data_IF_126082241261
#
_entry.id   IF_126082241261
#
_cell.length_a   1.000
_cell.length_b   1.000
_cell.length_c   1.000
_cell.angle_alpha   90.00
_cell.angle_beta   90.00
_cell.angle_gamma   90.00
#
_symmetry.space_group_name_H-M   'P 1'
#
loop_
_entity.id
_entity.type
_entity.pdbx_description
1 polymer ?
#
# COMPACT_ATOMS: atom_id res chain seq x y z
N UNK A 1 -4.53 23.42 -4.53
CA UNK A 1 -4.46 22.78 -3.75
C UNK A 1 -3.54 21.49 -4.00
N UNK A 2 -3.00 20.87 -2.62
CA UNK A 2 -1.67 19.73 -2.69
C UNK A 2 -2.03 18.16 -2.85
N UNK A 3 -1.40 18.50 -4.19
CA UNK A 3 -1.60 16.42 -4.44
C UNK A 3 -0.92 15.52 -3.34
N UNK A 4 -1.69 14.61 -3.03
CA UNK A 4 -2.06 13.62 -2.48
C UNK A 4 -1.53 11.94 -2.48
N UNK A 5 -0.47 11.51 -2.12
CA UNK A 5 -0.60 10.17 -2.93
C UNK A 5 -0.17 9.22 -1.29
N UNK A 6 -1.08 8.21 -1.83
CA UNK A 6 -0.95 7.12 -0.71
C UNK A 6 -0.37 5.85 -1.47
N UNK A 7 0.74 5.27 -1.01
CA UNK A 7 1.53 4.27 -1.22
C UNK A 7 0.83 3.03 -0.43
N UNK A 8 0.75 2.13 -1.22
CA UNK A 8 -0.23 1.22 -0.70
C UNK A 8 0.14 -0.32 -0.96
N UNK A 9 0.27 -1.63 0.29
CA UNK A 9 0.26 -2.89 0.09
C UNK A 9 -0.79 -3.10 0.62
N UNK A 10 -0.58 -4.46 -0.15
CA UNK A 10 -2.15 -5.17 0.33
C UNK A 10 -1.84 -6.26 1.58
N UNK A 11 -0.22 -7.17 1.38
CA UNK A 11 -0.88 -8.28 2.32
C UNK A 11 0.14 -7.51 3.63
N UNK A 12 -0.84 -7.91 4.77
CA UNK A 12 -0.60 -7.71 6.00
C UNK A 12 -1.12 -6.17 6.28
N UNK A 13 -1.76 -5.57 5.32
CA UNK A 13 -1.84 -4.23 5.34
C UNK A 13 -3.81 -4.17 5.15
N UNK A 14 -3.93 -4.58 4.06
CA UNK A 14 -5.89 -4.46 3.87
C UNK A 14 -6.24 -6.05 4.36
N UNK A 15 -5.89 -7.43 3.67
CA UNK A 15 -5.69 -8.56 3.91
C UNK A 15 -4.70 -8.81 5.38
N UNK A 16 -5.13 -9.23 6.55
CA UNK A 16 -5.25 -9.71 7.28
C UNK A 16 -4.62 -11.21 8.25
N UNK A 17 -4.12 -11.66 8.99
CA UNK A 17 -3.92 -12.92 9.43
C UNK A 17 -4.84 -12.67 10.31
N UNK A 18 -5.86 -11.78 11.39
CA UNK A 18 -6.55 -11.91 11.88
C UNK A 18 -8.02 -12.24 10.96
N UNK A 19 -8.96 -11.54 9.83
CA UNK A 19 -9.66 -11.82 9.67
C UNK A 19 -9.47 -13.24 8.75
N UNK A 20 -7.92 -13.74 8.11
CA UNK A 20 -8.16 -14.95 7.63
C UNK A 20 -8.45 -16.50 8.41
N UNK A 21 -7.67 -16.21 9.68
CA UNK A 21 -7.84 -17.13 11.06
C UNK A 21 -9.65 -16.91 11.22
N UNK A 22 -10.29 -15.79 11.22
CA UNK A 22 -11.47 -15.88 11.17
C UNK A 22 -12.37 -16.62 10.37
N UNK A 23 -12.55 -16.41 9.05
CA UNK A 23 -13.04 -16.87 8.07
C UNK A 23 -12.80 -18.33 8.01
N UNK A 24 -11.07 -18.81 8.15
CA UNK A 24 -10.96 -20.31 8.46
C UNK A 24 -11.92 -20.81 9.83
N UNK A 25 -11.80 -20.27 10.72
CA UNK A 25 -12.61 -20.67 12.23
C UNK A 25 -13.88 -20.89 11.64
N UNK A 26 -14.67 -19.96 10.94
CA UNK A 26 -16.10 -20.35 9.92
C UNK A 26 -16.38 -20.85 9.26
N UNK A 27 -15.39 -21.30 8.36
CA UNK A 27 -15.42 -22.55 7.65
C UNK A 27 -15.61 -21.68 6.05
N UNK A 28 -15.27 -20.30 6.39
CA UNK A 28 -15.54 -19.92 4.58
C UNK A 28 -14.50 -19.34 4.07
N UNK A 29 -14.60 -19.05 2.66
CA UNK A 29 -13.65 -19.35 1.57
C UNK A 29 -12.60 -17.45 2.34
N UNK A 30 -11.03 -17.51 2.62
CA UNK A 30 -10.85 -16.46 3.04
C UNK A 30 -10.23 -16.00 1.83
N UNK A 31 -10.05 -16.16 0.15
CA UNK A 31 -9.61 -16.19 -1.15
C UNK A 31 -11.17 -15.52 -2.09
N UNK A 32 -10.80 -14.84 -3.05
CA UNK A 32 -11.55 -14.77 -4.25
C UNK A 32 -10.77 -14.96 -5.55
N UNK A 33 -11.13 -14.91 -6.58
CA UNK A 33 -10.32 -14.86 -7.61
C UNK A 33 -9.65 -13.72 -8.06
N UNK A 34 -9.56 -12.67 -7.17
CA UNK A 34 -8.54 -11.43 -7.16
C UNK A 34 -7.42 -12.14 -5.69
N UNK A 35 -7.79 -13.17 -5.12
CA UNK A 35 -7.11 -13.03 -4.01
C UNK A 35 -7.56 -12.89 -2.45
N UNK A 36 -6.59 -13.24 -1.79
CA UNK A 36 -6.77 -12.94 -0.15
C UNK A 36 -8.24 -12.12 -0.69
N UNK A 37 -8.86 -12.21 0.53
CA UNK A 37 -10.18 -11.59 1.00
C UNK A 37 -9.55 -10.11 2.02
N UNK A 38 -9.83 -9.21 1.44
CA UNK A 38 -9.48 -7.97 2.87
C UNK A 38 -10.39 -7.78 3.91
N UNK A 39 -9.53 -7.47 4.86
CA UNK A 39 -10.19 -7.01 5.99
C UNK A 39 -11.20 -6.06 6.15
N UNK A 40 -12.39 -6.48 6.43
CA UNK A 40 -13.53 -5.13 6.79
C UNK A 40 -13.10 -4.16 7.33
N UNK A 41 -12.22 -4.31 8.64
CA UNK A 41 -12.07 -3.16 9.42
C UNK A 41 -10.59 -2.57 8.83
N UNK A 42 -9.37 -3.21 8.26
CA UNK A 42 -8.54 -2.54 7.81
C UNK A 42 -8.89 -1.35 6.40
N UNK A 43 -10.10 -2.01 5.60
CA UNK A 43 -11.13 -0.98 4.51
C UNK A 43 -11.79 0.38 5.13
N UNK A 44 -11.80 0.02 6.43
CA UNK A 44 -13.06 0.87 7.12
C UNK A 44 -12.20 2.17 7.59
N UNK A 45 -10.47 1.75 7.89
CA UNK A 45 -9.43 2.73 8.22
C UNK A 45 -8.80 3.09 6.95
N UNK A 46 -9.19 2.61 5.65
CA UNK A 46 -8.63 3.40 4.33
C UNK A 46 -9.36 3.85 4.25
N UNK A 47 -10.80 3.88 3.62
CA UNK A 47 -12.06 4.74 4.03
C UNK A 47 -11.59 6.00 4.68
N UNK A 48 -11.79 5.93 6.06
CA UNK A 48 -11.56 7.15 7.22
C UNK A 48 -10.10 7.86 6.21
N UNK A 49 -8.81 7.30 5.82
CA UNK A 49 -7.99 7.97 5.26
C UNK A 49 -8.59 8.35 3.80
N UNK A 50 -8.38 7.78 2.89
CA UNK A 50 -9.32 8.78 1.28
C UNK A 50 -10.24 9.96 2.34
N UNK A 51 -11.58 9.93 2.95
CA UNK A 51 -12.13 10.23 3.33
C UNK A 51 -11.36 11.98 3.95
N UNK A 52 -10.99 11.80 4.97
CA UNK A 52 -9.98 13.10 5.35
C UNK A 52 -9.26 13.68 4.03
N UNK A 53 -8.76 12.71 3.46
CA UNK A 53 -7.45 13.53 2.65
C UNK A 53 -7.40 14.02 1.20
N UNK A 54 -8.71 13.05 0.73
CA UNK A 54 -8.78 12.62 -0.85
C UNK A 54 -7.73 12.54 -1.73
N UNK A 55 -6.54 11.48 -0.96
CA UNK A 55 -5.52 10.94 -1.52
C UNK A 55 -5.50 9.72 -2.77
N UNK A 56 -4.64 10.42 -3.88
CA UNK A 56 -4.73 9.36 -4.65
C UNK A 56 -3.95 8.01 -4.39
N UNK A 57 -4.24 6.95 -4.76
CA UNK A 57 -3.67 5.55 -4.09
C UNK A 57 -2.95 5.09 -5.25
N UNK A 58 -1.53 4.52 -4.56
CA UNK A 58 -0.60 4.12 -5.83
C UNK A 58 -0.20 2.46 -5.06
N UNK A 59 -0.47 1.69 -5.95
CA UNK A 59 -0.26 0.18 -5.58
C UNK A 59 1.32 -0.19 -5.49
N UNK A 60 1.75 -0.56 -4.45
CA UNK A 60 3.26 -0.94 -4.32
C UNK A 60 3.02 -2.27 -4.30
N UNK A 61 2.56 -3.33 -3.80
CA UNK A 61 1.72 -4.41 -3.34
C UNK A 61 2.71 -5.37 -4.74
N UNK A 62 2.81 -6.54 -4.29
CA UNK A 62 3.57 -7.78 -5.61
C UNK A 62 2.29 -7.84 -6.46
N UNK A 63 1.23 -7.66 -6.03
CA UNK A 63 -0.14 -7.75 -6.77
C UNK A 63 0.12 -6.93 -8.20
N UNK A 64 0.68 -5.64 -8.22
CA UNK A 64 0.84 -4.99 -9.18
C UNK A 64 1.24 -5.63 -10.81
N UNK A 65 2.05 -6.45 -10.03
CA UNK A 65 2.56 -7.46 -11.51
C UNK A 65 1.61 -7.84 -12.41
N UNK A 66 0.24 -8.32 -12.24
CA UNK A 66 -1.40 -8.33 -12.88
C UNK A 66 -1.22 -6.93 -13.60
N UNK A 67 -0.33 -5.71 -13.71
CA UNK A 67 -0.90 -4.55 -14.00
C UNK A 67 -1.83 -3.75 -13.43
N UNK A 68 -2.11 -2.30 -14.14
CA UNK A 68 -2.97 -1.06 -13.51
C UNK A 68 -4.33 -1.95 -13.50
N UNK A 69 -4.84 -2.08 -14.44
CA UNK A 69 -5.92 -2.40 -14.94
C UNK A 69 -6.51 -3.82 -14.23
N UNK A 70 -5.68 -4.57 -13.53
CA UNK A 70 -6.24 -5.52 -13.23
C UNK A 70 -6.11 -5.24 -12.24
N UNK A 71 -5.33 -4.24 -11.48
CA UNK A 71 -5.35 -3.65 -9.84
C UNK A 71 -6.73 -3.03 -9.94
N UNK A 72 -7.23 -1.65 -10.87
CA UNK A 72 -8.25 -1.26 -11.07
C UNK A 72 -9.93 -1.67 -11.05
N UNK A 73 -9.54 -2.78 -11.80
CA UNK A 73 -10.88 -3.95 -12.18
C UNK A 73 -10.94 -4.81 -10.81
N UNK A 74 -10.03 -5.37 -9.87
CA UNK A 74 -10.20 -5.91 -8.38
C UNK A 74 -10.98 -4.60 -7.40
N UNK A 75 -10.15 -3.28 -7.78
CA UNK A 75 -10.51 -2.36 -6.65
C UNK A 75 -12.54 -2.10 -7.00
N UNK A 76 -12.79 -2.14 -8.27
CA UNK A 76 -13.85 -1.63 -8.54
C UNK A 76 -15.17 -3.48 -8.08
N UNK A 77 -14.92 -4.02 -8.67
CA UNK A 77 -14.86 -5.38 -7.62
C UNK A 77 -15.35 -5.05 -6.41
N UNK A 78 -14.64 -5.11 -5.61
CA UNK A 78 -14.25 -5.22 -4.10
C UNK A 78 -15.29 -3.99 -3.64
N UNK A 79 -15.31 -3.41 -4.41
CA UNK A 79 -15.97 -1.79 -4.02
C UNK A 79 -15.31 -1.07 -3.01
N UNK A 80 -13.74 -1.00 -2.90
CA UNK A 80 -12.95 0.12 -2.51
C UNK A 80 -12.95 1.32 -2.35
N UNK A 81 -12.90 1.74 -1.25
CA UNK A 81 -13.04 3.19 -0.83
C UNK A 81 -11.63 3.78 -2.04
N UNK A 82 -11.44 5.13 -2.56
CA UNK A 82 -10.61 5.61 -2.73
C UNK A 82 -10.35 5.47 -4.45
N UNK A 83 -9.48 6.31 -5.51
CA UNK A 83 -9.22 5.89 -6.76
C UNK A 83 -7.45 5.57 -7.07
N UNK A 84 -7.32 4.14 -7.21
CA UNK A 84 -6.15 3.55 -7.78
C UNK A 84 -5.76 4.16 -9.03
N UNK A 85 -4.77 5.33 -9.35
CA UNK A 85 -4.63 5.90 -10.77
C UNK A 85 -3.13 5.15 -11.05
N UNK A 86 -2.36 4.60 -10.12
CA UNK A 86 -1.35 4.19 -10.76
C UNK A 86 -0.84 2.91 -10.12
N UNK A 87 0.34 1.82 -10.67
CA UNK A 87 1.22 1.17 -9.98
C UNK A 87 2.81 1.69 -10.22
N UNK A 88 3.55 1.36 -8.97
CA UNK A 88 4.86 1.69 -8.74
C UNK A 88 5.32 0.95 -10.10
N UNK A 89 6.45 1.18 -10.55
CA UNK A 89 7.32 0.45 -11.98
C UNK A 89 8.27 -0.43 -11.01
N UNK A 90 8.42 -1.68 -11.63
CA UNK A 90 9.28 -2.63 -11.08
C UNK A 90 10.44 -2.21 -11.77
N UNK A 91 11.37 -1.91 -11.08
CA UNK A 91 13.23 -1.19 -11.53
C UNK A 91 14.12 -2.00 -10.86
N UNK A 92 13.56 -2.88 -9.97
CA UNK A 92 14.58 -3.80 -9.40
C UNK A 92 14.27 -5.03 -9.42
N UNK A 93 14.91 -5.74 -10.14
CA UNK A 93 14.61 -7.14 -10.22
C UNK A 93 14.98 -8.39 -9.11
N UNK A 94 13.81 -9.54 -9.43
CA UNK A 94 13.93 -10.13 -7.69
C UNK A 94 15.87 -10.74 -7.71
N UNK A 95 16.48 -11.17 -9.29
CA UNK A 95 17.82 -11.32 -8.56
C UNK A 95 18.81 -10.15 -8.34
N UNK A 96 18.52 -9.27 -7.90
CA UNK A 96 19.18 -8.33 -6.96
C UNK A 96 19.19 -8.81 -5.45
N UNK A 97 20.21 -9.56 -5.06
CA UNK A 97 20.09 -9.95 -3.96
C UNK A 97 21.29 -8.95 -3.39
N UNK A 98 21.93 -8.27 -3.80
CA UNK A 98 22.93 -7.22 -3.33
C UNK A 98 23.66 -6.88 -4.86
N UNK A 99 23.18 -6.00 -5.55
CA UNK A 99 23.73 -4.83 -6.74
C UNK A 99 25.61 -4.57 -6.56
N UNK A 100 26.03 -4.74 -7.55
CA UNK A 100 27.44 -4.15 -7.22
C UNK A 100 27.70 -2.42 -6.52
N UNK A 101 26.43 -1.81 -6.23
CA UNK A 101 26.34 -0.67 -5.99
C UNK A 101 25.44 -0.52 -4.53
N UNK A 102 25.44 -2.05 -4.15
CA UNK A 102 25.05 -1.95 -2.50
C UNK A 102 23.58 -1.85 -2.58
N UNK A 103 22.39 -1.89 -3.60
CA UNK A 103 21.46 -1.38 -2.91
C UNK A 103 20.37 -3.04 -2.73
N UNK A 104 20.72 -2.64 -1.33
CA UNK A 104 19.69 -4.27 -0.25
C UNK A 104 17.63 -4.53 -1.27
N UNK A 105 18.18 -4.97 -1.95
CA UNK A 105 16.44 -6.09 -2.66
C UNK A 105 15.25 -5.88 -1.60
N UNK A 106 15.79 -5.66 -0.08
CA UNK A 106 15.00 -5.66 1.00
C UNK A 106 14.44 -3.93 0.68
N UNK A 107 15.30 -2.94 0.07
CA UNK A 107 14.67 -1.16 -0.36
C UNK A 107 14.14 -1.31 -1.75
N UNK A 108 13.93 -1.95 -2.62
CA UNK A 108 12.95 -2.31 -3.94
C UNK A 108 11.63 -1.19 -3.73
N UNK A 109 11.02 -1.39 -3.21
CA UNK A 109 10.00 -0.88 -2.71
C UNK A 109 10.06 0.27 -2.72
N UNK A 110 10.86 0.87 -1.87
CA UNK A 110 11.54 2.44 -1.73
C UNK A 110 11.76 2.74 -2.53
N UNK A 111 12.61 2.34 -3.60
CA UNK A 111 13.41 2.92 -4.89
C UNK A 111 12.23 3.14 -5.89
N UNK A 112 11.04 2.05 -6.25
CA UNK A 112 10.14 2.11 -6.98
C UNK A 112 9.11 3.24 -6.65
N UNK A 113 8.96 3.75 -5.65
CA UNK A 113 8.49 4.67 -5.12
C UNK A 113 9.06 6.25 -5.16
N UNK A 114 10.53 6.32 -5.25
CA UNK A 114 11.05 7.08 -5.34
C UNK A 114 11.13 7.31 -7.00
N UNK A 115 11.16 6.42 -7.97
CA UNK A 115 11.36 6.56 -9.26
C UNK A 115 9.86 7.21 -9.65
N UNK A 116 8.52 6.40 -8.86
CA UNK A 116 7.49 6.85 -9.31
C UNK A 116 7.35 8.35 -9.04
N UNK A 117 7.79 8.78 -7.64
CA UNK A 117 7.75 10.29 -7.34
C UNK A 117 8.39 11.17 -8.01
N UNK A 118 9.31 10.94 -8.87
CA UNK A 118 10.10 11.71 -9.37
C UNK A 118 9.44 12.04 -10.83
N UNK A 119 9.00 11.40 -11.72
CA UNK A 119 8.18 11.46 -12.59
C UNK A 119 6.57 11.86 -12.77
N UNK A 120 6.31 11.55 -11.27
CA UNK A 120 4.78 12.05 -11.74
C UNK A 120 4.18 12.96 -10.56
N UNK A 121 5.19 13.05 -9.04
CA UNK A 121 4.73 14.30 -8.58
C UNK A 121 5.12 15.49 -8.53
N UNK A 122 4.30 16.23 -8.43
CA UNK A 122 4.53 17.86 -8.66
C UNK A 122 5.39 18.32 -7.36
N UNK A 123 5.68 19.44 -7.43
CA UNK A 123 6.56 19.96 -6.42
C UNK A 123 4.99 20.61 -5.32
N UNK A 124 6.11 19.95 -4.12
CA UNK A 124 5.44 20.38 -2.88
C UNK A 124 4.05 18.72 -2.28
N UNK A 125 4.17 17.74 -3.55
CA UNK A 125 3.10 17.04 -3.29
C UNK A 125 3.13 16.36 -1.81
N UNK A 126 2.14 15.70 -1.51
CA UNK A 126 2.26 15.11 0.54
C UNK A 126 2.21 13.79 -0.32
N UNK A 127 2.73 12.88 0.96
CA UNK A 127 2.89 11.38 0.58
C UNK A 127 2.83 10.28 1.89
N UNK A 128 2.13 9.42 1.48
CA UNK A 128 2.19 8.38 3.03
C UNK A 128 2.54 7.12 2.10
N UNK A 129 3.75 6.23 2.99
CA UNK A 129 3.82 4.39 2.65
C UNK A 129 3.17 3.92 3.47
N UNK A 130 2.40 2.91 3.13
CA UNK A 130 1.91 2.27 4.26
C UNK A 130 2.49 0.78 3.56
N UNK A 131 3.35 -0.46 4.58
CA UNK A 131 3.54 -1.36 4.13
C UNK A 131 3.77 -2.26 5.26
N UNK A 132 3.77 -3.34 5.89
CA UNK A 132 3.72 -4.67 6.64
C UNK A 132 5.62 -4.55 6.96
N UNK A 133 6.45 -4.26 5.96
CA UNK A 133 7.67 -4.78 5.98
C UNK A 133 8.57 -3.48 6.04
N UNK A 134 9.97 -3.38 6.31
CA UNK A 134 10.65 -2.10 6.37
C UNK A 134 11.40 -2.22 5.22
N UNK A 135 10.78 -1.91 3.80
CA UNK A 135 11.20 -2.25 2.70
C UNK A 135 11.43 -0.28 1.93
N UNK A 136 11.53 0.54 2.77
CA UNK A 136 11.75 1.69 2.09
C UNK A 136 13.12 2.16 2.61
N UNK A 137 13.44 3.33 1.96
CA UNK A 137 14.36 4.75 2.07
C UNK A 137 14.88 5.06 3.06
N UNK A 138 15.91 5.56 3.73
CA UNK A 138 15.98 6.17 5.19
C UNK A 138 15.55 7.62 4.94
N UNK A 139 15.24 7.99 3.90
CA UNK A 139 14.54 9.47 3.72
C UNK A 139 13.44 9.42 3.53
N UNK A 140 12.45 8.12 3.21
CA UNK A 140 11.13 8.12 3.58
C UNK A 140 10.73 7.64 4.47
N UNK A 141 11.36 7.58 5.13
CA UNK A 141 10.91 7.47 6.67
C UNK A 141 9.82 8.52 7.77
N UNK A 142 9.90 9.22 7.47
CA UNK A 142 9.28 10.85 7.92
C UNK A 142 7.57 9.89 7.20
N UNK A 143 7.69 9.29 6.35
CA UNK A 143 6.42 9.08 5.58
C UNK A 143 5.85 7.64 5.95
N UNK A 144 6.39 7.21 6.30
CA UNK A 144 6.57 5.68 6.50
C UNK A 144 5.17 5.23 7.63
N UNK A 145 4.46 4.73 7.55
CA UNK A 145 3.43 3.97 8.64
C UNK A 145 4.00 2.29 8.45
N UNK A 146 4.53 1.25 9.62
CA UNK A 146 4.77 0.02 9.51
C UNK A 146 3.34 -0.36 9.87
N UNK A 147 2.76 -1.35 9.49
CA UNK A 147 1.55 -2.42 10.08
C UNK A 147 1.77 -3.28 10.37
N UNK A 148 1.52 -4.18 12.00
CA UNK A 148 1.67 -5.98 11.55
C UNK A 148 0.55 -5.93 11.05
N UNK A 149 0.88 -7.34 10.29
CA UNK A 149 0.20 -7.98 9.36
C UNK A 149 -0.85 -8.93 9.64
N UNK A 150 -0.79 -9.17 11.30
CA UNK A 150 -2.28 -9.86 11.93
C UNK A 150 -2.88 -8.69 11.73
N UNK A 151 -2.53 -7.56 12.18
CA UNK A 151 -4.15 -6.11 12.36
C UNK A 151 -3.83 -5.45 10.89
N UNK A 152 -3.01 -5.45 9.93
CA UNK A 152 -3.17 -4.51 9.39
C UNK A 152 -3.39 -2.95 9.58
N UNK A 153 -4.40 -2.24 8.82
CA UNK A 153 -4.62 -0.51 8.90
C UNK A 153 -5.44 -0.52 10.60
N UNK A 154 -4.74 -0.08 11.57
CA UNK A 154 -5.38 -0.03 12.74
C UNK A 154 -5.88 1.32 12.65
N UNK A 155 -7.24 1.74 13.66
CA UNK A 155 -7.41 3.20 13.98
C UNK A 155 -6.39 4.02 14.17
N UNK A 156 -5.46 3.80 14.98
CA UNK A 156 -4.28 4.53 15.34
C UNK A 156 -3.31 4.84 14.35
N UNK A 157 -3.07 3.82 12.94
CA UNK A 157 -2.29 4.27 11.92
C UNK A 157 -2.97 4.65 11.07
N UNK A 158 -4.45 4.96 11.00
CA UNK A 158 -5.18 5.81 9.78
C UNK A 158 -5.40 7.05 10.61
N UNK A 159 -5.18 7.53 12.00
CA UNK A 159 -4.90 8.45 12.67
C UNK A 159 -3.51 9.36 11.67
N UNK A 160 -2.37 8.47 11.40
CA UNK A 160 -1.04 9.01 11.68
C UNK A 160 -1.27 9.35 9.93
N UNK A 161 -1.68 8.59 9.11
CA UNK A 161 -1.14 8.85 7.97
C UNK A 161 -2.38 10.10 7.76
N UNK A 162 -3.11 10.17 8.49
CA UNK A 162 -4.37 11.81 7.99
C UNK A 162 -3.49 12.84 8.47
N UNK A 163 -2.98 12.80 9.62
CA UNK A 163 -2.02 13.48 9.70
C UNK A 163 -1.03 14.28 8.92
N UNK A 164 -0.05 12.97 8.36
CA UNK A 164 1.17 12.93 7.23
C UNK A 164 0.51 13.63 5.93
N UNK A 165 -0.82 13.49 5.67
CA UNK A 165 -1.59 13.62 4.18
C UNK A 165 -1.67 15.35 4.35
N UNK A 166 -2.47 15.71 5.37
CA UNK A 166 -3.06 16.96 5.89
C UNK A 166 -2.06 17.77 6.40
N UNK A 167 -0.81 17.96 6.75
CA UNK A 167 0.15 18.49 7.32
C UNK A 167 -0.21 18.80 8.57
#
# INVERSE_FOLDING_TARGET
MVDKYLFLDFDGVLNTGFYRDLLISKGEPWRDEHGPIFDPQAVEQLKRIIDATHADIVIVSSWKYLGLEAMQDMWATRHLPGRVIDITPSVVSASWSLDENGIDARQSKGIEIDFWLFENAVQDARYVIIDDEYVILDSQLPHFILTNPFDGITDLLANRAIALLNG
#
